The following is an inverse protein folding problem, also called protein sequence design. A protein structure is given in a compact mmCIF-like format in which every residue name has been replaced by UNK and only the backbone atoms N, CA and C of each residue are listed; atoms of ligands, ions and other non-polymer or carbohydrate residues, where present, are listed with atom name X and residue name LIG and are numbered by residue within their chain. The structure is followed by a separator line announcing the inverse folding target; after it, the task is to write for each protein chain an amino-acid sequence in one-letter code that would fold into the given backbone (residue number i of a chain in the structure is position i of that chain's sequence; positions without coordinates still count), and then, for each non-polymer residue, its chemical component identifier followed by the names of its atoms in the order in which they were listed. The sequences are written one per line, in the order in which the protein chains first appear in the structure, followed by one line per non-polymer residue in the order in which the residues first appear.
data_IF_380666499667
#
_entry.id   IF_380666499667
#
_cell.length_a   1.000
_cell.length_b   1.000
_cell.length_c   1.000
_cell.angle_alpha   90.00
_cell.angle_beta   90.00
_cell.angle_gamma   90.00
#
_symmetry.space_group_name_H-M   'P 1'
#
loop_
_entity.id
_entity.type
_entity.pdbx_description
1 polymer ?
#
# COMPACT_ATOMS: atom_id res chain seq x y z
N UNK A 1 12.36 3.32 10.18
CA UNK A 1 11.31 2.60 9.87
C UNK A 1 11.62 2.49 8.65
N UNK A 2 10.69 1.13 7.44
CA UNK A 2 10.84 0.93 6.57
C UNK A 2 9.78 0.97 5.63
N UNK A 3 8.80 1.97 6.36
CA UNK A 3 7.77 2.21 5.69
C UNK A 3 7.03 2.96 6.85
N UNK A 4 6.32 4.43 6.11
CA UNK A 4 5.69 5.51 6.91
C UNK A 4 4.48 5.44 7.71
N UNK A 5 4.61 5.63 8.85
CA UNK A 5 3.30 5.40 10.18
C UNK A 5 3.69 7.00 10.73
N UNK A 6 2.29 7.45 10.94
CA UNK A 6 1.99 9.23 11.38
C UNK A 6 2.10 8.64 12.83
N UNK A 7 1.69 7.71 13.37
CA UNK A 7 1.85 7.48 14.67
C UNK A 7 2.60 6.45 14.99
N UNK A 8 3.94 5.49 15.40
CA UNK A 8 4.58 4.64 15.48
C UNK A 8 3.98 3.62 17.09
N UNK A 9 3.75 4.73 17.83
CA UNK A 9 2.83 3.85 18.75
C UNK A 9 1.56 3.38 18.25
N UNK A 10 0.83 3.77 17.79
CA UNK A 10 -0.66 3.57 17.37
C UNK A 10 -0.79 1.75 16.98
N UNK A 11 -1.64 1.12 18.03
CA UNK A 11 -2.06 -0.10 17.73
C UNK A 11 -3.43 -0.68 16.77
N UNK A 12 -2.90 -1.30 15.48
CA UNK A 12 -3.95 -1.18 14.74
C UNK A 12 -4.13 -2.76 14.58
N UNK A 13 -5.17 -3.10 15.12
CA UNK A 13 -5.65 -4.96 14.67
C UNK A 13 -6.07 -5.30 13.76
N UNK A 14 -5.58 -6.28 13.28
CA UNK A 14 -5.92 -7.25 12.00
C UNK A 14 -7.87 -7.13 12.50
N UNK A 15 -8.78 -7.00 11.76
CA UNK A 15 -9.83 -6.91 11.55
C UNK A 15 -10.63 -8.14 10.95
N UNK A 16 -9.79 -8.82 10.14
CA UNK A 16 -10.24 -9.79 8.85
C UNK A 16 -9.56 -11.00 9.32
N UNK A 17 -9.75 -12.05 9.95
CA UNK A 17 -9.37 -13.82 10.33
C UNK A 17 -8.48 -13.77 8.93
N UNK A 18 -7.46 -14.24 9.56
CA UNK A 18 -6.09 -14.89 8.77
C UNK A 18 -5.47 -15.46 10.07
N UNK A 19 -4.82 -16.67 9.40
CA UNK A 19 -3.56 -17.15 10.18
C UNK A 19 -2.03 -16.89 9.58
N UNK A 20 -1.71 -15.41 8.77
CA UNK A 20 -0.49 -15.14 8.59
C UNK A 20 -0.02 -14.23 8.88
N UNK A 21 -0.71 -13.01 9.70
CA UNK A 21 -0.47 -11.82 10.54
C UNK A 21 -1.89 -11.24 11.35
N UNK A 22 -0.92 -10.34 12.51
CA UNK A 22 -2.04 -10.12 13.37
C UNK A 22 -1.94 -8.38 13.39
N UNK A 23 -1.08 -7.68 13.11
CA UNK A 23 -0.10 -6.42 12.58
C UNK A 23 0.22 -5.96 10.99
N UNK A 24 0.32 -4.38 11.17
CA UNK A 24 0.59 -3.61 10.05
C UNK A 24 2.21 -4.31 9.80
N UNK A 25 2.78 -4.42 10.77
CA UNK A 25 4.07 -4.54 10.34
C UNK A 25 4.43 -6.17 10.58
N UNK A 26 3.49 -7.07 10.47
CA UNK A 26 3.60 -8.25 9.80
C UNK A 26 3.47 -8.70 8.50
N UNK A 27 2.20 -7.62 8.11
CA UNK A 27 1.45 -7.35 7.13
C UNK A 27 3.17 -6.87 6.21
N UNK A 28 3.48 -6.44 6.30
CA UNK A 28 4.59 -5.49 5.93
C UNK A 28 6.08 -6.46 5.34
N UNK A 29 6.39 -7.00 6.62
CA UNK A 29 7.36 -8.21 6.55
C UNK A 29 6.64 -8.84 5.37
N UNK A 30 5.33 -9.13 5.28
CA UNK A 30 5.27 -10.61 4.37
C UNK A 30 5.45 -10.17 2.85
N UNK A 31 5.04 -8.43 3.13
CA UNK A 31 4.10 -8.11 1.59
C UNK A 31 6.48 -7.75 0.96
N UNK A 32 6.73 -7.64 1.35
CA UNK A 32 8.52 -7.26 1.67
C UNK A 32 9.20 -8.83 1.06
N UNK A 33 9.04 -9.61 2.05
CA UNK A 33 9.71 -11.07 1.72
C UNK A 33 9.08 -11.96 0.58
N UNK A 34 8.29 -11.58 0.88
CA UNK A 34 7.30 -13.16 -0.18
C UNK A 34 5.99 -12.23 -1.05
N UNK A 35 5.52 -10.98 -1.02
CA UNK A 35 4.15 -10.68 -1.30
C UNK A 35 4.76 -9.37 -2.64
N UNK A 36 5.35 -9.03 -2.46
CA UNK A 36 5.38 -8.02 -3.47
C UNK A 36 6.26 -8.54 -4.81
N UNK A 37 6.16 -8.80 -6.08
CA UNK A 37 7.23 -8.81 -7.10
C UNK A 37 6.81 -8.22 -8.72
N UNK A 38 7.26 -8.59 -9.65
CA UNK A 38 6.87 -8.42 -11.10
C UNK A 38 5.46 -8.55 -11.81
N UNK A 39 4.94 -9.67 -10.47
CA UNK A 39 3.76 -9.77 -11.15
C UNK A 39 2.41 -9.07 -10.09
N UNK A 40 3.05 -8.59 -9.24
CA UNK A 40 1.85 -7.49 -8.43
C UNK A 40 1.97 -6.08 -8.70
N UNK A 41 3.19 -5.67 -9.11
CA UNK A 41 3.11 -4.28 -9.63
C UNK A 41 2.15 -3.68 -10.55
N UNK A 42 2.07 -2.48 -10.61
CA UNK A 42 0.69 -1.70 -11.23
C UNK A 42 0.99 -1.69 -13.06
N UNK A 43 2.74 -1.23 -13.28
CA UNK A 43 3.01 -0.84 -14.27
C UNK A 43 4.66 -1.74 -14.55
N UNK A 44 4.90 -2.64 -15.26
CA UNK A 44 5.80 -3.80 -15.22
C UNK A 44 7.30 -2.89 -15.26
N UNK A 45 7.34 -1.63 -15.85
CA UNK A 45 8.21 -0.85 -15.72
C UNK A 45 8.57 -0.08 -14.30
N UNK A 46 7.92 -0.10 -13.50
CA UNK A 46 8.37 0.23 -11.51
C UNK A 46 8.76 -0.38 -11.04
N UNK A 47 8.61 -2.25 -11.52
CA UNK A 47 9.32 -3.15 -10.52
C UNK A 47 10.92 -3.09 -10.55
N UNK A 48 11.25 -2.94 -9.14
CA UNK A 48 12.82 -2.74 -9.12
C UNK A 48 12.91 -4.28 -8.08
N UNK A 49 13.98 -4.83 -8.24
CA UNK A 49 14.03 -5.99 -6.93
C UNK A 49 14.91 -5.57 -5.68
N UNK A 50 15.29 -4.59 -6.20
CA UNK A 50 16.33 -3.48 -5.32
C UNK A 50 15.21 -3.30 -4.21
N UNK A 51 14.57 -2.60 -4.95
CA UNK A 51 13.66 -1.72 -4.18
C UNK A 51 11.73 -2.45 -4.19
N UNK A 52 11.84 -3.07 -3.97
CA UNK A 52 10.41 -4.21 -3.92
C UNK A 52 9.26 -3.65 -3.68
N UNK A 53 9.20 -2.73 -3.22
CA UNK A 53 7.57 -1.88 -2.68
C UNK A 53 6.99 -1.00 -3.91
N UNK A 54 8.27 -0.86 -5.08
CA UNK A 54 7.43 0.43 -6.24
C UNK A 54 7.04 -0.35 -7.21
N UNK A 55 6.02 0.64 -7.58
CA UNK A 55 4.99 0.38 -8.47
C UNK A 55 3.73 -0.49 -7.55
N UNK A 56 3.62 -0.67 -6.11
CA UNK A 56 2.74 -1.58 -5.28
C UNK A 56 2.01 -1.03 -4.33
N UNK A 57 1.72 0.22 -4.45
CA UNK A 57 0.67 1.52 -3.77
C UNK A 57 -0.39 0.37 -4.13
N UNK A 58 -1.56 0.37 -4.89
CA UNK A 58 -2.45 0.04 -5.33
C UNK A 58 -2.76 -0.96 -4.80
N UNK A 59 -2.23 -2.21 -5.08
CA UNK A 59 -2.46 -3.66 -4.51
C UNK A 59 -2.54 -3.45 -2.88
N UNK A 60 -1.17 -2.83 -2.31
CA UNK A 60 -1.30 -2.90 -0.82
C UNK A 60 -1.84 -2.12 -0.25
N UNK A 61 -2.72 -1.04 -0.74
CA UNK A 61 -3.79 -0.29 -0.27
C UNK A 61 -4.93 -0.95 0.09
N UNK A 62 -5.14 -2.07 -1.01
CA UNK A 62 -6.61 -2.60 -1.23
C UNK A 62 -6.56 -3.92 -0.33
N UNK A 63 -5.22 -4.30 -0.04
CA UNK A 63 -4.71 -5.49 1.08
C UNK A 63 -5.38 -4.75 2.32
N UNK A 64 -4.40 -3.73 2.94
CA UNK A 64 -4.72 -3.23 3.97
C UNK A 64 -6.05 -2.73 4.31
N UNK A 65 -6.69 -2.54 3.38
CA UNK A 65 -8.47 -1.73 3.67
C UNK A 65 -8.96 -2.87 4.12
N UNK A 66 -8.72 -4.28 3.19
CA UNK A 66 -9.38 -5.76 3.42
C UNK A 66 -9.24 -5.97 4.92
N UNK A 67 -8.29 -6.03 5.55
CA UNK A 67 -7.38 -6.93 6.66
C UNK A 67 -7.64 -5.87 7.56
N UNK A 68 -7.28 -4.19 7.43
CA UNK A 68 -7.24 -3.48 8.63
C UNK A 68 -8.37 -2.69 8.52
N UNK A 69 -9.31 -2.56 7.73
CA UNK A 69 -10.09 -1.10 7.30
C UNK A 69 -9.46 -0.41 7.17
N UNK A 70 -10.75 1.11 7.05
CA UNK A 70 -10.17 2.09 7.01
C UNK A 70 -10.24 2.93 5.74
N UNK A 71 -9.30 3.81 5.21
CA UNK A 71 -9.67 4.47 3.84
C UNK A 71 -8.68 4.87 3.15
N UNK A 72 -8.73 4.01 1.83
CA UNK A 72 -7.63 4.55 0.94
C UNK A 72 -7.56 6.48 0.67
N UNK A 73 -6.51 6.91 0.65
CA UNK A 73 -5.89 8.37 0.33
C UNK A 73 -5.28 7.99 -0.88
N UNK A 74 -5.06 9.55 -1.64
CA UNK A 74 -4.45 9.51 -3.01
C UNK A 74 -3.86 10.59 -2.50
N UNK A 75 -2.52 10.44 -2.63
CA UNK A 75 -1.34 11.85 -2.97
C UNK A 75 -1.56 12.08 -4.25
N UNK A 76 -1.45 12.84 -4.83
CA UNK A 76 -1.54 13.26 -6.04
C UNK A 76 -0.32 13.53 -6.47
N UNK A 77 0.21 12.98 -7.75
CA UNK A 77 1.52 12.32 -8.23
C UNK A 77 2.53 13.35 -8.00
N UNK A 78 3.50 12.75 -7.01
CA UNK A 78 4.46 13.40 -6.10
C UNK A 78 5.51 13.27 -7.07
N UNK A 79 5.75 13.47 -8.27
CA UNK A 79 6.69 13.64 -9.15
C UNK A 79 6.14 14.63 -10.10
N UNK A 80 5.23 14.60 -10.39
CA UNK A 80 4.53 15.81 -11.86
C UNK A 80 4.19 15.39 -13.05
N UNK A 81 4.93 14.50 -13.23
CA UNK A 81 5.17 13.62 -14.67
C UNK A 81 4.28 12.91 -14.81
N UNK A 82 3.83 13.02 -16.36
CA UNK A 82 2.48 11.96 -16.77
C UNK A 82 2.20 10.39 -17.31
N UNK A 83 3.11 10.23 -16.45
CA UNK A 83 3.36 8.53 -16.45
C UNK A 83 3.08 8.22 -14.85
N UNK A 84 2.99 9.01 -13.92
CA UNK A 84 2.84 8.12 -12.51
C UNK A 84 1.32 8.99 -12.15
N UNK A 85 -0.15 8.14 -12.00
CA UNK A 85 -1.22 8.88 -12.15
C UNK A 85 -1.48 8.96 -10.44
N UNK A 86 -0.78 9.11 -9.61
CA UNK A 86 -0.80 9.27 -8.50
C UNK A 86 0.02 8.40 -7.59
N UNK A 87 -0.20 8.09 -6.32
CA UNK A 87 -0.06 7.28 -4.96
C UNK A 87 -1.24 6.83 -3.94
N UNK A 88 -1.27 5.94 -3.25
CA UNK A 88 -1.91 5.53 -2.04
C UNK A 88 -1.31 5.05 -1.20
N UNK A 89 -2.38 5.35 -0.07
CA UNK A 89 -2.07 5.17 1.36
C UNK A 89 -3.25 4.25 2.28
N UNK A 90 -3.19 3.89 3.20
CA UNK A 90 -4.46 4.06 4.27
C UNK A 90 -3.90 4.77 5.87
N UNK A 91 -5.34 5.12 5.67
CA UNK A 91 -5.73 6.35 6.77
C UNK A 91 -6.62 5.27 7.66
N UNK A 92 -6.32 4.71 8.91
CA UNK A 92 -6.83 3.95 9.70
C UNK A 92 -7.00 4.63 11.28
N UNK A 93 -7.99 5.01 11.52
CA UNK A 93 -8.51 5.90 12.82
C UNK A 93 -7.95 6.82 12.93
N UNK A 94 -7.38 7.87 12.01
CA UNK A 94 -6.87 9.30 11.94
C UNK A 94 -5.39 8.59 11.78
N UNK A 95 -4.82 7.37 11.50
CA UNK A 95 -3.76 7.12 11.85
C UNK A 95 -2.64 6.71 10.16
N UNK A 96 -2.10 7.68 9.53
CA UNK A 96 -1.67 7.56 7.92
C UNK A 96 -0.51 6.54 8.46
N UNK A 97 -0.72 5.55 7.38
CA UNK A 97 -0.07 4.35 7.32
C UNK A 97 0.30 3.74 5.67
N UNK A 98 1.86 4.39 5.08
CA UNK A 98 1.93 4.20 3.59
C UNK A 98 3.28 3.01 3.48
N UNK A 99 2.70 1.85 3.42
CA UNK A 99 3.66 0.69 3.41
C UNK A 99 4.81 0.74 2.57
N UNK A 100 4.20 1.50 1.74
CA UNK A 100 5.69 1.60 0.17
C UNK A 100 5.54 2.97 0.01
N UNK A 101 6.11 3.97 1.09
CA UNK A 101 6.99 5.26 1.23
C UNK A 101 8.16 5.03 1.07
N UNK A 102 9.01 3.58 1.24
CA UNK A 102 10.54 3.84 0.47
C UNK A 102 10.50 3.75 -1.14
N UNK A 103 9.36 3.53 -1.61
CA UNK A 103 9.07 3.98 -3.29
C UNK A 103 9.54 5.45 -3.83
N UNK A 104 10.02 6.51 -2.54
CA UNK A 104 9.77 7.99 -3.72
C UNK A 104 11.21 8.28 -2.40
N UNK A 105 12.06 9.04 -3.17
CA UNK A 105 13.63 9.67 -2.82
C UNK A 105 13.58 10.97 -3.65
N UNK A 106 13.12 12.02 -2.84
CA UNK A 106 12.92 12.27 -1.07
C UNK A 106 11.77 11.31 -0.76
N UNK A 107 11.49 11.31 0.72
CA UNK A 107 10.38 10.62 1.05
C UNK A 107 8.98 11.55 1.02
N UNK A 108 7.88 11.43 1.02
CA UNK A 108 6.64 11.98 0.59
C UNK A 108 6.46 13.21 1.99
N UNK A 109 5.54 14.06 2.23
CA UNK A 109 5.33 15.10 3.15
C UNK A 109 3.98 15.29 2.89
N UNK A 110 2.99 16.00 4.23
CA UNK A 110 1.74 16.51 4.06
C UNK A 110 0.41 15.08 3.75
N UNK A 111 1.15 13.98 4.35
CA UNK A 111 0.01 13.02 4.47
C UNK A 111 -1.40 13.52 5.08
N UNK A 112 -1.31 14.14 6.02
CA UNK A 112 -2.17 14.26 6.97
C UNK A 112 -3.08 15.26 6.61
N UNK A 113 -3.24 16.61 5.29
CA UNK A 113 -3.66 17.12 4.34
C UNK A 113 -4.27 16.73 3.54
N UNK A 114 -4.49 15.20 3.08
CA UNK A 114 -4.69 14.63 2.08
C UNK A 114 -5.94 13.77 2.10
N UNK A 115 -7.33 14.05 1.19
CA UNK A 115 -8.31 13.33 1.54
C UNK A 115 -8.81 12.33 0.57
N UNK A 116 -9.53 11.51 1.19
CA UNK A 116 -9.99 10.16 0.58
C UNK A 116 -10.59 10.83 -0.66
N UNK A 117 -10.61 9.58 -2.19
CA UNK A 117 -10.98 9.15 -3.27
C UNK A 117 -12.02 8.84 -2.99
N UNK A 118 -13.07 9.42 -3.39
CA UNK A 118 -14.57 8.72 -3.36
C UNK A 118 -14.54 8.05 -4.66
N UNK A 119 -13.80 7.77 -5.82
CA UNK A 119 -13.78 6.81 -7.09
C UNK A 119 -12.43 5.86 -7.14
N UNK A 120 -12.08 5.40 -6.10
CA UNK A 120 -11.07 4.47 -6.18
C UNK A 120 -11.29 3.47 -7.07
N UNK A 121 -12.33 2.83 -7.08
CA UNK A 121 -13.01 2.11 -7.68
C UNK A 121 -12.85 2.37 -9.45
N UNK A 122 -12.56 3.12 -9.89
CA UNK A 122 -12.10 3.75 -11.38
C UNK A 122 -10.86 2.50 -11.98
N UNK A 123 -10.54 2.31 -11.45
CA UNK A 123 -8.63 1.59 -12.03
C UNK A 123 -8.92 0.33 -11.41
N UNK A 124 -10.02 -0.38 -11.09
CA UNK A 124 -10.16 -1.85 -10.79
C UNK A 124 -9.39 -3.05 -11.04
N UNK A 125 -9.68 -3.10 -12.21
CA UNK A 125 -8.93 -4.73 -12.38
C UNK A 125 -7.89 -5.07 -12.61
N UNK A 126 -6.64 -4.10 -13.00
CA UNK A 126 -5.14 -4.10 -12.27
C UNK A 126 -4.94 -4.16 -11.13
N UNK A 127 -5.73 -3.46 -10.14
CA UNK A 127 -5.05 -3.18 -9.15
C UNK A 127 -5.74 -4.58 -8.36
N UNK A 128 -6.99 -4.90 -8.52
CA UNK A 128 -7.63 -6.40 -8.00
C UNK A 128 -6.97 -7.45 -8.03
N UNK A 129 -6.73 -7.67 -9.94
CA UNK A 129 -5.30 -8.41 -9.81
C UNK A 129 -4.72 -8.73 -9.28
N UNK A 130 -3.92 -7.53 -9.10
CA UNK A 130 -2.17 -7.70 -8.33
C UNK A 130 -2.86 -7.83 -6.74
N UNK A 131 -3.72 -7.13 -6.50
CA UNK A 131 -4.04 -7.66 -4.90
C UNK A 131 -4.64 -9.16 -4.45
N UNK A 132 -5.33 -10.07 -5.49
CA UNK A 132 -5.42 -11.30 -5.65
C UNK A 132 -4.08 -12.05 -5.43
N UNK A 133 -3.23 -11.74 -6.36
CA UNK A 133 -2.44 -12.52 -6.60
C UNK A 133 -1.44 -12.26 -5.30
N UNK A 134 -1.01 -11.28 -4.32
CA UNK A 134 -0.81 -10.82 -3.55
C UNK A 134 -1.22 -11.77 -2.30
N UNK A 135 -2.25 -11.76 -2.05
CA UNK A 135 -3.37 -12.46 -1.57
C UNK A 135 -3.10 -14.86 -1.34
N UNK A 136 -2.57 -14.83 -3.22
CA UNK A 136 -2.19 -16.09 -3.53
C UNK A 136 -1.01 -16.60 -2.73
N UNK A 137 -0.07 -15.31 -2.42
CA UNK A 137 1.50 -15.56 -2.05
C UNK A 137 1.51 -15.65 -0.75
N UNK A 138 0.91 -14.53 -0.10
CA UNK A 138 0.53 -14.42 1.22
C UNK A 138 -0.08 -15.92 2.07
N UNK A 139 -0.32 -16.75 1.24
CA UNK A 139 -1.41 -17.78 1.44
C UNK A 139 -3.48 -17.39 2.58
N UNK A 140 -3.47 -16.29 1.81
CA UNK A 140 -4.82 -15.59 2.35
C UNK A 140 -6.29 -16.20 1.42
#
# INVERSE_FOLDING_TARGET
MAYYISNPTATIPCIKPNNKFSTIGELYDLLNSIGWNEMTVYLKVQWDPALKCSGQCNSTALLVKEYFGGEIINYPNPNGGAVKKGHCFNRINGVDIDLTSDQFTPQLTGYSGLTKKANFGMQQFSCERAAYILKLKLGL
#
